data_IF_379369608283
#
_entry.id   IF_379369608283
#
_cell.length_a   1.000
_cell.length_b   1.000
_cell.length_c   1.000
_cell.angle_alpha   90.00
_cell.angle_beta   90.00
_cell.angle_gamma   90.00
#
_symmetry.space_group_name_H-M   'P 1'
#
loop_
_entity.id
_entity.type
_entity.pdbx_description
1 polymer ?
#
# COMPACT_ATOMS: atom_id res chain seq x y z
N UNK A 1 19.03 51.56 -21.51
CA UNK A 1 18.86 49.81 -22.55
C UNK A 1 18.39 48.73 -21.23
N UNK A 2 17.35 48.63 -21.09
CA UNK A 2 17.08 47.59 -19.90
C UNK A 2 17.33 46.15 -20.43
N UNK A 3 18.11 45.00 -20.33
CA UNK A 3 18.65 44.14 -20.41
C UNK A 3 17.64 42.85 -19.85
N UNK A 4 16.39 43.03 -20.25
CA UNK A 4 15.74 42.06 -19.56
C UNK A 4 15.77 40.62 -19.90
N UNK A 5 16.49 39.85 -18.61
CA UNK A 5 16.91 38.50 -19.35
C UNK A 5 16.12 37.57 -19.15
N UNK A 6 16.10 36.71 -20.19
CA UNK A 6 14.38 36.00 -20.05
C UNK A 6 15.30 33.96 -19.74
N UNK A 7 15.57 34.30 -17.98
CA UNK A 7 15.65 32.88 -17.55
C UNK A 7 15.10 32.26 -16.77
N UNK A 8 13.77 33.15 -16.34
CA UNK A 8 12.53 32.78 -15.54
C UNK A 8 11.67 32.15 -15.80
N UNK A 9 11.61 31.47 -16.87
CA UNK A 9 10.68 30.49 -17.66
C UNK A 9 10.59 28.67 -17.76
N UNK A 10 12.04 28.47 -17.35
CA UNK A 10 11.90 27.03 -17.71
C UNK A 10 12.45 26.57 -16.50
N UNK A 11 11.62 26.49 -15.51
CA UNK A 11 11.59 25.42 -13.87
C UNK A 11 10.10 25.17 -13.50
N UNK A 12 9.45 25.10 -14.63
CA UNK A 12 8.14 24.86 -13.87
C UNK A 12 7.53 23.31 -14.71
N UNK A 13 8.31 22.79 -15.65
CA UNK A 13 7.64 21.82 -16.13
C UNK A 13 8.36 20.76 -15.84
N UNK A 14 8.83 19.76 -15.10
CA UNK A 14 9.76 18.68 -14.47
C UNK A 14 8.78 18.45 -13.83
N UNK A 15 8.00 18.57 -12.34
CA UNK A 15 7.67 18.18 -11.36
C UNK A 15 6.22 16.76 -11.98
N UNK A 16 5.42 17.53 -13.09
CA UNK A 16 4.54 16.89 -13.33
C UNK A 16 5.21 15.70 -14.19
N UNK A 17 6.35 15.23 -14.88
CA UNK A 17 6.28 14.11 -15.63
C UNK A 17 7.16 12.89 -14.53
N UNK A 18 7.59 13.57 -13.44
CA UNK A 18 8.01 12.58 -12.28
C UNK A 18 7.00 12.02 -11.84
N UNK A 19 5.89 12.54 -11.38
CA UNK A 19 4.82 12.56 -10.53
C UNK A 19 4.19 11.32 -11.24
N UNK A 20 3.83 11.67 -12.40
CA UNK A 20 2.70 10.75 -13.70
C UNK A 20 3.95 9.19 -13.37
N UNK A 21 4.90 9.86 -13.74
CA UNK A 21 6.05 8.20 -13.80
C UNK A 21 5.97 7.36 -12.59
N UNK A 22 6.10 7.99 -11.41
CA UNK A 22 5.96 7.04 -9.69
C UNK A 22 4.42 6.53 -9.71
N UNK A 23 3.29 7.39 -10.21
CA UNK A 23 2.12 6.51 -9.85
C UNK A 23 1.95 5.54 -11.22
N UNK A 24 2.59 5.06 -12.70
CA UNK A 24 2.05 4.44 -13.49
C UNK A 24 3.19 3.12 -12.96
N UNK A 25 4.09 3.21 -12.50
CA UNK A 25 5.20 2.70 -11.74
C UNK A 25 4.81 1.70 -10.36
N UNK A 26 3.84 2.39 -9.61
CA UNK A 26 2.97 1.77 -8.21
C UNK A 26 2.00 1.12 -8.95
N UNK A 27 1.23 1.33 -10.30
CA UNK A 27 0.27 0.67 -10.87
C UNK A 27 0.74 -0.66 -10.89
N UNK A 28 1.85 -0.51 -12.24
CA UNK A 28 2.83 -1.64 -12.08
C UNK A 28 2.69 -2.69 -11.24
N UNK A 29 3.49 -2.49 -10.42
CA UNK A 29 3.70 -3.37 -9.15
C UNK A 29 2.42 -4.00 -8.43
N UNK A 30 1.70 -3.02 -8.24
CA UNK A 30 0.76 -3.53 -7.81
C UNK A 30 0.01 -5.26 -8.53
N UNK A 31 -0.20 -4.31 -9.85
CA UNK A 31 -0.83 -5.35 -11.09
C UNK A 31 -0.02 -6.47 -11.08
N UNK A 32 1.82 -6.80 -10.96
CA UNK A 32 2.05 -7.77 -10.85
C UNK A 32 1.89 -8.74 -9.36
N UNK A 33 1.86 -7.88 -8.36
CA UNK A 33 1.82 -8.01 -6.69
C UNK A 33 0.65 -8.92 -6.66
N UNK A 34 -0.60 -8.80 -7.72
CA UNK A 34 -1.83 -9.33 -7.67
C UNK A 34 -1.72 -10.52 -8.33
N UNK A 35 -1.19 -10.23 -9.29
CA UNK A 35 -0.63 -11.94 -10.31
C UNK A 35 -0.41 -13.26 -9.33
N UNK A 36 1.08 -12.23 -9.02
CA UNK A 36 2.15 -13.33 -8.01
C UNK A 36 1.12 -13.84 -6.54
N UNK A 37 0.02 -12.86 -6.06
CA UNK A 37 -0.60 -13.40 -5.19
C UNK A 37 -1.87 -14.67 -5.53
N UNK A 38 -2.20 -14.58 -6.46
CA UNK A 38 -3.40 -15.49 -7.21
C UNK A 38 -2.48 -16.90 -7.33
N UNK A 39 -1.32 -16.89 -7.69
CA UNK A 39 -0.03 -17.96 -8.00
C UNK A 39 0.03 -18.59 -6.49
N UNK A 40 -0.52 -18.04 -5.13
CA UNK A 40 0.08 -18.21 -4.32
C UNK A 40 1.31 -17.84 -3.47
N UNK A 41 2.28 -16.99 -4.37
CA UNK A 41 3.85 -16.49 -4.36
C UNK A 41 3.35 -15.03 -3.17
N UNK A 42 3.00 -15.38 -1.89
CA UNK A 42 2.52 -14.42 -1.02
C UNK A 42 3.54 -13.71 -0.59
N UNK A 43 5.09 -14.02 -0.13
CA UNK A 43 6.25 -13.77 -0.18
C UNK A 43 6.63 -12.41 -1.14
N UNK A 44 6.17 -12.85 -2.37
CA UNK A 44 6.96 -11.70 -3.60
C UNK A 44 5.55 -10.92 -3.44
N UNK A 45 4.23 -11.18 -3.77
CA UNK A 45 3.41 -10.18 -3.54
C UNK A 45 3.68 -9.33 -2.29
N UNK A 46 4.05 -9.65 -0.94
CA UNK A 46 4.30 -8.55 -0.22
C UNK A 46 5.27 -7.51 -0.74
N UNK A 47 6.45 -8.01 -0.96
CA UNK A 47 7.46 -7.23 -1.62
C UNK A 47 7.27 -6.17 -2.55
N UNK A 48 6.24 -7.24 -3.43
CA UNK A 48 5.55 -5.80 -4.62
C UNK A 48 4.79 -4.65 -4.37
N UNK A 49 3.74 -5.04 -3.50
CA UNK A 49 3.09 -4.23 -2.57
C UNK A 49 3.83 -2.80 -1.91
N UNK A 50 4.99 -3.51 -1.01
CA UNK A 50 5.90 -2.31 -0.42
C UNK A 50 6.18 -1.84 -1.32
N UNK A 51 6.78 -1.99 -2.56
CA UNK A 51 7.61 -1.30 -3.71
C UNK A 51 6.50 -0.39 -4.41
N UNK A 52 5.34 -0.76 -4.54
CA UNK A 52 3.94 0.09 -5.36
C UNK A 52 3.86 1.25 -3.73
N UNK A 53 3.76 1.44 -2.05
CA UNK A 53 3.51 2.07 -1.41
C UNK A 53 4.55 3.07 -1.35
N UNK A 54 6.50 2.41 -1.81
CA UNK A 54 7.23 3.50 -1.57
C UNK A 54 7.12 4.44 -3.13
N UNK A 55 6.38 4.15 -4.11
CA UNK A 55 6.06 5.23 -5.24
C UNK A 55 5.26 5.90 -4.73
N UNK A 56 3.91 5.21 -4.68
CA UNK A 56 2.74 5.95 -4.25
C UNK A 56 1.95 5.91 -2.44
N UNK A 57 2.83 6.58 -1.14
CA UNK A 57 2.71 6.28 -0.23
C UNK A 57 0.94 6.11 0.53
N UNK A 58 0.48 7.26 -0.41
CA UNK A 58 -1.10 7.00 -0.22
C UNK A 58 -2.26 6.28 -1.29
N UNK A 59 -1.78 5.55 -1.35
CA UNK A 59 -2.40 4.24 -2.43
C UNK A 59 -3.19 3.06 -1.43
N UNK A 60 -4.43 3.94 -1.11
CA UNK A 60 -4.84 2.83 -0.01
C UNK A 60 -5.30 1.39 -0.44
N UNK A 61 -5.29 1.45 -1.96
CA UNK A 61 -5.23 -0.07 -2.36
C UNK A 61 -4.26 -1.16 -2.28
N UNK A 62 -3.22 -0.33 -2.33
CA UNK A 62 -1.84 -0.72 -2.11
C UNK A 62 -2.01 -1.22 -0.73
N UNK A 63 -1.77 -0.18 0.14
CA UNK A 63 -1.93 -0.93 1.52
C UNK A 63 -2.87 -1.93 1.97
N UNK A 64 -4.10 -1.74 1.56
CA UNK A 64 -4.91 -3.41 1.56
C UNK A 64 -4.89 -4.34 1.27
N UNK A 65 -4.17 -4.41 -0.16
CA UNK A 65 -3.54 -5.10 -0.61
C UNK A 65 -2.40 -6.22 0.04
N UNK A 66 -1.03 -4.91 0.52
CA UNK A 66 -0.42 -5.28 1.39
C UNK A 66 -0.48 -6.14 3.08
N UNK A 67 -1.86 -5.49 2.73
CA UNK A 67 -2.38 -6.26 4.67
C UNK A 67 -2.85 -7.82 3.91
N UNK A 68 -3.08 -8.38 2.70
CA UNK A 68 -3.82 -9.33 2.09
C UNK A 68 -3.24 -10.21 2.61
N UNK A 69 -1.54 -9.80 1.73
CA UNK A 69 -0.62 -10.24 1.12
C UNK A 69 0.25 -11.07 3.00
N UNK A 70 0.47 -10.21 3.78
CA UNK A 70 0.73 -9.94 5.44
C UNK A 70 0.24 -11.22 6.04
N UNK A 71 -0.98 -11.07 5.88
CA UNK A 71 -2.04 -12.01 6.73
C UNK A 71 -1.92 -13.65 6.35
N UNK A 72 -1.64 -13.86 4.60
CA UNK A 72 -1.68 -14.92 4.33
C UNK A 72 -0.30 -15.28 4.35
N UNK A 73 1.16 -14.29 4.83
CA UNK A 73 2.12 -14.63 5.57
C UNK A 73 2.50 -14.90 6.81
N UNK A 74 0.98 -14.69 7.63
CA UNK A 74 1.11 -15.05 8.77
C UNK A 74 1.33 -13.75 10.12
N UNK A 75 1.84 -12.73 9.37
CA UNK A 75 2.11 -11.52 9.71
C UNK A 75 1.25 -11.00 10.28
N UNK A 76 0.69 -11.31 11.20
CA UNK A 76 -0.75 -10.36 11.49
C UNK A 76 -0.80 -8.90 11.90
N UNK A 77 0.26 -9.16 12.48
CA UNK A 77 0.34 -7.68 13.54
C UNK A 77 0.29 -6.31 12.72
N UNK A 78 1.44 -6.70 11.25
CA UNK A 78 1.75 -6.04 10.33
C UNK A 78 0.61 -5.80 9.49
N UNK A 79 -0.25 -6.77 9.18
CA UNK A 79 -1.31 -6.79 8.31
C UNK A 79 -2.49 -5.57 8.94
N UNK A 80 -2.98 -6.11 10.53
CA UNK A 80 -3.66 -5.00 11.36
C UNK A 80 -3.16 -3.85 10.69
N UNK A 81 -1.76 -3.29 10.72
CA UNK A 81 -1.76 -2.16 10.77
C UNK A 81 -1.82 -0.98 9.21
N UNK A 82 -1.54 -2.44 7.82
CA UNK A 82 -1.63 -1.89 7.01
C UNK A 82 -3.13 -1.63 6.55
N UNK A 83 -4.07 -2.52 6.99
CA UNK A 83 -5.73 -2.40 7.09
C UNK A 83 -5.90 -0.96 7.86
N UNK A 84 -5.47 -0.33 8.73
CA UNK A 84 -5.77 0.56 9.21
C UNK A 84 -5.58 1.85 8.39
N UNK A 85 -4.48 1.79 7.89
CA UNK A 85 -3.84 2.69 6.59
C UNK A 85 -4.36 3.07 5.76
N UNK A 86 -4.78 1.55 5.11
CA UNK A 86 -5.67 1.57 4.04
C UNK A 86 -7.06 2.35 3.94
N UNK A 87 -7.83 2.08 5.44
CA UNK A 87 -9.26 2.99 6.08
C UNK A 87 -9.00 4.44 6.10
N UNK A 88 -7.58 4.86 6.34
CA UNK A 88 -7.11 5.97 6.64
C UNK A 88 -7.29 6.97 5.72
N UNK A 89 -6.76 6.68 4.33
CA UNK A 89 -6.79 6.60 3.17
C UNK A 89 -7.73 6.69 2.46
N UNK A 90 -8.70 5.89 2.25
CA UNK A 90 -10.14 5.54 1.79
C UNK A 90 -11.20 5.10 2.75
N UNK A 91 -11.31 6.35 3.81
CA UNK A 91 -12.79 5.63 4.55
C UNK A 91 -13.71 5.06 3.76
N UNK A 92 -13.92 5.06 2.80
CA UNK A 92 -15.49 4.99 1.70
C UNK A 92 -15.10 3.99 0.94
N UNK A 93 -14.11 3.15 0.86
CA UNK A 93 -14.08 2.13 0.17
C UNK A 93 -14.65 0.69 1.02
N UNK A 94 -15.83 0.14 0.67
CA UNK A 94 -16.63 -1.15 0.75
C UNK A 94 -15.77 -2.46 0.52
N UNK A 95 -14.78 -2.62 -0.35
CA UNK A 95 -13.79 -3.35 -0.19
C UNK A 95 -12.68 -3.87 0.89
N UNK A 96 -12.42 -2.46 1.05
CA UNK A 96 -11.17 -2.35 2.06
C UNK A 96 -11.73 -2.37 3.53
N UNK A 97 -13.10 -2.28 3.98
CA UNK A 97 -14.11 -2.26 4.78
C UNK A 97 -14.36 -3.81 4.68
N UNK A 98 -14.80 -4.57 3.41
CA UNK A 98 -15.13 -5.69 4.03
C UNK A 98 -13.89 -6.73 4.12
N UNK A 99 -12.32 -6.81 3.58
CA UNK A 99 -11.22 -7.01 4.01
C UNK A 99 -10.73 -7.05 5.89
N UNK A 100 -10.85 -5.56 5.80
CA UNK A 100 -10.40 -5.34 7.12
C UNK A 100 -11.34 -5.64 8.31
N UNK A 101 -12.81 -6.19 8.15
CA UNK A 101 -13.35 -6.39 8.76
C UNK A 101 -13.45 -7.86 8.90
N UNK A 102 -13.64 -8.52 7.95
CA UNK A 102 -13.13 -10.69 8.16
C UNK A 102 -11.99 -10.65 9.00
N UNK A 103 -10.54 -9.85 9.08
CA UNK A 103 -9.47 -10.10 9.20
C UNK A 103 -9.77 -9.59 10.64
N UNK A 104 -9.75 -8.45 11.29
CA UNK A 104 -10.50 -7.71 12.53
C UNK A 104 -11.36 -9.36 13.72
N UNK A 105 -12.21 -9.88 12.91
CA UNK A 105 -12.96 -11.11 13.44
C UNK A 105 -11.93 -12.24 13.93
N UNK A 106 -11.59 -12.60 12.38
CA UNK A 106 -9.96 -13.42 12.69
C UNK A 106 -8.88 -12.92 14.12
N UNK A 107 -8.37 -12.16 13.84
CA UNK A 107 -7.77 -11.37 15.04
C UNK A 107 -7.72 -11.17 15.91
N UNK A 108 -8.85 -11.00 16.29
CA UNK A 108 -9.73 -10.94 17.27
C UNK A 108 -9.84 -12.79 18.47
N UNK A 109 -10.28 -13.37 17.50
CA UNK A 109 -10.35 -14.93 17.68
C UNK A 109 -8.76 -15.32 18.19
N UNK A 110 -7.95 -15.29 17.16
CA UNK A 110 -6.39 -15.47 17.62
C UNK A 110 -5.61 -14.81 18.45
N UNK A 111 -5.50 -13.86 18.77
CA UNK A 111 -5.05 -13.02 19.99
C UNK A 111 -5.80 -13.96 21.60
N UNK A 112 -7.07 -14.45 21.50
CA UNK A 112 -7.51 -14.64 22.49
C UNK A 112 -7.11 -16.21 22.85
N UNK A 113 -6.86 -16.87 21.76
CA UNK A 113 -6.35 -17.87 21.49
C UNK A 113 -5.33 -18.64 21.83
N UNK A 114 -4.19 -17.71 21.48
CA UNK A 114 -2.84 -17.36 21.73
C UNK A 114 -2.45 -17.02 22.65
N UNK A 115 -2.91 -15.86 23.16
CA UNK A 115 -2.42 -14.81 24.14
C UNK A 115 -1.77 -14.14 23.76
N UNK A 116 -1.17 -13.76 22.03
CA UNK A 116 -0.04 -13.21 21.83
C UNK A 116 -0.97 -11.99 21.46
N UNK A 117 -0.59 -10.82 22.11
CA UNK A 117 -1.31 -9.66 21.65
C UNK A 117 -0.56 -8.88 20.28
N UNK A 118 -0.89 -7.92 19.55
CA UNK A 118 -0.51 -7.34 18.81
C UNK A 118 0.41 -6.38 19.25
N UNK A 119 1.95 -7.09 18.41
CA UNK A 119 3.27 -6.47 18.70
C UNK A 119 4.31 -7.22 19.92
N UNK A 120 3.85 -8.28 20.26
CA UNK A 120 4.06 -9.33 20.98
C UNK A 120 5.82 -9.86 20.02
N UNK A 121 7.07 -10.05 20.32
CA UNK A 121 7.81 -10.45 19.29
C UNK A 121 7.58 -11.85 19.45
#
# INVERSE_FOLDING_TARGET
MRWTSPVAALLLITSGCTSYSQTERAKSQIAFGSEVARKGLWREAVFRFEQAIAKEPTNARAHNNLAVALEATGEFARALEEYKKALQLDPKDSYIHRNYARFAEFYTSYTRTTGKAAGAP
#
